data_IF_910983798631
#
_entry.id   IF_910983798631
#
_cell.length_a   1.000
_cell.length_b   1.000
_cell.length_c   1.000
_cell.angle_alpha   90.00
_cell.angle_beta   90.00
_cell.angle_gamma   90.00
#
_symmetry.space_group_name_H-M   'P 1'
#
loop_
_entity.id
_entity.type
_entity.pdbx_description
1 polymer ?
#
# COMPACT_ATOMS: atom_id res chain seq x y z
N UNK A 1 33.56 1.44 15.96
CA UNK A 1 32.98 1.58 15.11
C UNK A 1 31.35 2.03 15.33
N UNK A 2 30.98 2.87 15.28
CA UNK A 2 29.56 3.30 16.12
C UNK A 2 28.34 3.41 15.42
N UNK A 3 28.65 3.80 14.02
CA UNK A 3 27.49 4.00 13.13
C UNK A 3 27.28 2.74 12.00
N UNK A 4 26.50 2.69 11.32
CA UNK A 4 26.22 1.85 10.21
C UNK A 4 27.02 1.90 9.36
N UNK A 5 26.88 3.18 8.97
CA UNK A 5 27.68 4.02 7.84
C UNK A 5 29.29 3.95 7.79
N UNK A 6 30.01 4.16 9.07
CA UNK A 6 31.14 3.67 9.24
C UNK A 6 31.16 2.06 9.17
N UNK A 7 30.60 1.30 9.87
CA UNK A 7 31.36 -0.02 9.45
C UNK A 7 30.97 -0.76 7.88
N UNK A 8 29.84 0.42 6.82
CA UNK A 8 29.64 -0.01 5.81
C UNK A 8 30.94 0.75 5.11
N UNK A 9 31.48 1.51 5.55
CA UNK A 9 32.50 2.33 4.94
C UNK A 9 34.00 1.47 5.27
N UNK A 10 34.19 1.26 6.15
CA UNK A 10 35.17 0.19 6.36
C UNK A 10 35.04 -1.76 6.10
N UNK A 11 33.67 -2.02 6.37
CA UNK A 11 33.87 -3.14 5.72
C UNK A 11 33.37 -3.45 4.70
N UNK A 12 31.49 -3.64 4.20
CA UNK A 12 30.87 -3.49 3.55
C UNK A 12 31.52 -3.04 1.81
N UNK A 13 31.77 -1.82 1.65
CA UNK A 13 32.03 -1.15 0.67
C UNK A 13 33.68 -2.06 0.35
N UNK A 14 34.56 -2.53 0.84
CA UNK A 14 35.73 -2.73 1.23
C UNK A 14 35.48 -4.56 0.12
N UNK A 15 35.12 -4.79 1.25
CA UNK A 15 34.55 -6.14 0.71
C UNK A 15 33.75 -6.73 -0.55
N UNK A 16 33.06 -5.51 -0.92
CA UNK A 16 31.83 -5.69 -2.08
C UNK A 16 32.85 -4.64 -3.35
N UNK A 17 34.00 -4.70 -3.12
CA UNK A 17 34.58 -3.37 -4.23
C UNK A 17 33.96 -2.13 -4.49
N UNK A 18 33.23 -1.89 -3.81
CA UNK A 18 33.24 -0.44 -3.65
C UNK A 18 34.20 0.49 -3.38
N UNK A 19 34.40 1.43 -3.85
CA UNK A 19 35.09 3.03 -3.35
C UNK A 19 34.87 3.19 -2.11
N UNK A 20 33.52 3.30 -1.16
CA UNK A 20 33.54 3.79 0.17
C UNK A 20 32.12 3.62 -0.09
N UNK A 21 31.10 3.78 1.27
CA UNK A 21 30.07 3.58 1.40
C UNK A 21 29.25 4.44 0.92
N UNK A 22 29.11 5.70 0.19
CA UNK A 22 28.76 6.45 -0.81
C UNK A 22 28.54 6.08 -2.26
N UNK A 23 29.93 5.25 -2.43
CA UNK A 23 29.20 4.50 -3.69
C UNK A 23 28.70 3.41 -3.49
N UNK A 24 28.43 2.74 -2.33
CA UNK A 24 27.88 1.70 -2.07
C UNK A 24 26.35 1.87 -2.35
N UNK A 25 26.32 2.86 -1.39
CA UNK A 25 24.14 3.53 -1.37
C UNK A 25 24.07 3.55 -3.00
N UNK A 26 25.27 4.49 -3.12
CA UNK A 26 24.88 5.19 -4.72
C UNK A 26 24.50 4.15 -5.89
N UNK A 27 24.84 2.96 -5.88
CA UNK A 27 25.43 2.31 -6.90
C UNK A 27 24.11 0.84 -6.62
N UNK A 28 23.99 0.84 -5.36
CA UNK A 28 22.71 -0.32 -5.04
C UNK A 28 21.43 0.93 -4.64
N UNK A 29 21.30 2.15 -4.88
CA UNK A 29 20.00 2.79 -4.43
C UNK A 29 18.82 2.29 -5.52
N UNK A 30 17.92 1.89 -5.51
CA UNK A 30 16.97 1.63 -6.23
C UNK A 30 15.97 3.54 -7.01
N UNK A 31 16.61 4.62 -6.56
CA UNK A 31 16.28 5.99 -6.47
C UNK A 31 16.18 6.19 -8.03
N UNK A 32 17.39 6.26 -8.80
CA UNK A 32 17.20 6.41 -10.13
C UNK A 32 16.92 5.72 -11.00
N UNK A 33 16.15 4.74 -10.28
CA UNK A 33 15.48 4.09 -11.27
C UNK A 33 13.51 4.11 -11.39
N UNK A 34 13.53 5.01 -9.97
CA UNK A 34 11.94 4.97 -9.94
C UNK A 34 10.91 6.29 -10.88
N UNK A 35 11.46 6.42 -12.30
CA UNK A 35 11.25 7.28 -13.10
C UNK A 35 10.83 6.28 -14.01
N UNK A 36 11.22 4.54 -13.92
CA UNK A 36 10.69 3.80 -15.09
C UNK A 36 9.45 3.09 -14.82
N UNK A 37 9.46 3.33 -13.70
CA UNK A 37 8.34 2.30 -12.82
C UNK A 37 7.00 2.78 -13.41
N UNK A 38 6.66 1.66 -14.36
CA UNK A 38 4.98 1.75 -15.17
C UNK A 38 3.75 1.33 -14.24
N UNK A 39 4.03 0.85 -12.89
CA UNK A 39 2.40 -0.05 -12.19
C UNK A 39 2.32 1.14 -10.87
N UNK A 40 1.26 0.83 -10.18
CA UNK A 40 1.27 1.88 -8.75
C UNK A 40 2.34 1.23 -8.06
N UNK A 41 2.66 2.16 -7.17
CA UNK A 41 3.80 1.75 -6.25
C UNK A 41 3.79 2.50 -4.90
N UNK A 42 3.99 1.95 -3.86
CA UNK A 42 3.96 2.33 -2.36
C UNK A 42 5.40 2.00 -1.97
N UNK A 43 6.03 3.43 -1.49
CA UNK A 43 7.30 3.60 -0.90
C UNK A 43 7.21 3.68 0.62
N UNK A 44 7.75 3.70 1.69
CA UNK A 44 7.23 3.58 2.92
C UNK A 44 8.30 3.35 3.73
N UNK A 45 9.37 5.07 4.06
CA UNK A 45 10.57 4.91 4.64
C UNK A 45 9.94 5.17 6.45
N UNK A 46 11.05 5.26 7.00
CA UNK A 46 10.90 5.57 8.65
C UNK A 46 12.27 6.17 9.15
N UNK A 47 12.33 7.94 9.33
CA UNK A 47 13.19 8.36 9.56
C UNK A 47 14.73 7.93 10.90
N UNK A 48 13.81 6.80 11.27
CA UNK A 48 14.58 6.40 12.45
C UNK A 48 15.66 5.47 12.12
N UNK A 49 15.31 4.75 10.74
CA UNK A 49 16.08 3.85 10.13
C UNK A 49 17.57 4.70 9.85
N UNK A 50 18.36 3.54 10.17
CA UNK A 50 19.75 3.33 10.55
C UNK A 50 20.65 3.97 8.95
N UNK A 51 19.87 3.81 7.72
CA UNK A 51 20.22 3.43 6.47
C UNK A 51 19.40 4.83 5.78
N UNK A 52 18.75 5.57 6.65
CA UNK A 52 18.18 7.03 6.22
C UNK A 52 19.08 8.17 6.04
N UNK A 53 19.63 8.22 4.98
CA UNK A 53 20.77 9.50 4.41
C UNK A 53 19.95 10.25 3.60
N UNK A 54 20.00 11.69 3.88
CA UNK A 54 19.52 12.35 2.23
C UNK A 54 19.23 12.34 1.11
N UNK A 55 20.36 11.62 0.64
CA UNK A 55 20.44 11.39 -0.15
C UNK A 55 19.45 9.59 -0.67
N UNK A 56 19.15 9.16 -0.05
CA UNK A 56 18.14 7.89 -0.36
C UNK A 56 16.97 8.23 -0.42
N UNK A 57 16.15 9.71 0.42
CA UNK A 57 15.04 10.05 0.22
C UNK A 57 14.51 10.39 -1.36
N UNK A 58 13.75 10.48 -2.02
CA UNK A 58 13.16 10.59 -3.16
C UNK A 58 12.81 12.26 -3.04
N UNK A 59 12.63 12.88 -3.52
CA UNK A 59 12.29 14.56 -4.21
C UNK A 59 11.17 14.08 -4.54
N UNK A 60 10.22 14.22 -3.55
CA UNK A 60 8.64 13.86 -4.01
C UNK A 60 8.01 14.69 -4.61
N UNK A 61 8.63 15.78 -5.22
CA UNK A 61 8.30 16.70 -6.03
C UNK A 61 8.63 16.65 -7.77
N UNK A 62 9.32 15.69 -7.81
CA UNK A 62 9.86 14.53 -9.38
C UNK A 62 9.13 12.91 -9.53
N UNK A 63 8.46 12.65 -8.62
CA UNK A 63 8.00 11.36 -8.14
C UNK A 63 7.01 10.93 -9.36
N UNK A 64 6.90 10.46 -10.23
CA UNK A 64 5.73 9.58 -11.09
C UNK A 64 4.56 9.86 -10.23
N UNK A 65 3.41 10.21 -11.20
CA UNK A 65 1.94 9.66 -10.15
C UNK A 65 1.74 8.79 -10.00
N UNK A 66 2.08 7.69 -10.45
CA UNK A 66 1.82 6.32 -9.99
C UNK A 66 2.79 5.81 -8.69
N UNK A 67 3.48 6.66 -8.57
CA UNK A 67 4.73 6.45 -7.01
C UNK A 67 3.87 6.87 -5.67
N UNK A 68 3.41 6.30 -5.03
CA UNK A 68 3.25 7.01 -3.51
C UNK A 68 4.12 7.22 -2.11
N UNK A 69 4.68 8.15 -2.23
CA UNK A 69 5.81 8.33 -0.77
C UNK A 69 5.24 8.79 0.30
N UNK A 70 5.78 7.47 1.49
CA UNK A 70 5.34 7.99 2.79
C UNK A 70 6.40 7.86 3.89
N UNK A 71 6.66 8.66 4.20
CA UNK A 71 7.41 8.85 5.52
C UNK A 71 7.31 8.88 6.75
N UNK A 72 7.71 7.76 7.62
CA UNK A 72 7.16 7.49 8.98
C UNK A 72 7.93 8.48 9.83
N UNK A 73 7.74 8.52 11.58
CA UNK A 73 8.73 9.02 12.04
C UNK A 73 9.48 7.98 12.34
N UNK A 74 9.32 7.29 13.10
CA UNK A 74 9.34 6.02 13.40
C UNK A 74 8.89 4.47 12.89
N UNK A 75 9.56 3.49 12.81
CA UNK A 75 9.28 2.05 12.37
C UNK A 75 10.29 1.26 11.79
N UNK A 76 11.30 1.86 11.20
CA UNK A 76 12.05 1.07 10.01
C UNK A 76 12.23 -0.46 10.63
N UNK A 77 13.15 0.30 11.56
CA UNK A 77 14.19 -1.45 12.41
C UNK A 77 12.68 -1.79 13.11
N UNK A 78 11.74 -2.44 13.85
CA UNK A 78 10.89 -3.11 14.40
C UNK A 78 9.50 -3.55 13.59
N UNK A 79 9.36 -2.96 12.44
CA UNK A 79 8.48 -3.12 11.52
C UNK A 79 7.10 -2.04 11.54
N UNK A 80 7.14 -1.04 11.64
CA UNK A 80 6.09 0.09 12.50
C UNK A 80 5.46 -0.56 13.07
N UNK A 81 5.69 -0.83 14.40
CA UNK A 81 4.92 -1.22 15.57
C UNK A 81 4.24 0.56 15.68
N UNK A 82 3.22 0.70 16.08
CA UNK A 82 2.54 1.71 16.63
C UNK A 82 1.99 1.50 17.92
N UNK A 83 1.29 2.22 18.72
CA UNK A 83 0.19 2.31 20.01
C UNK A 83 0.86 2.01 21.19
N UNK A 84 0.34 1.41 21.68
CA UNK A 84 1.30 0.68 23.22
C UNK A 84 1.31 -0.16 23.64
N UNK A 85 2.14 -0.66 24.47
CA UNK A 85 3.07 -1.74 25.25
C UNK A 85 1.66 -2.84 25.46
N UNK A 86 0.50 -2.12 25.86
CA UNK A 86 -0.92 -3.14 25.84
C UNK A 86 -1.45 -3.78 24.98
N UNK A 87 -1.33 -2.66 23.57
CA UNK A 87 -2.16 -2.46 22.47
C UNK A 87 -0.87 -2.42 21.39
N UNK A 88 -0.47 -2.98 21.20
CA UNK A 88 0.62 -2.75 19.87
C UNK A 88 -0.52 -2.87 18.43
N UNK A 89 -0.02 -1.74 17.85
CA UNK A 89 -0.80 -2.08 16.37
C UNK A 89 0.17 -1.89 15.33
N UNK A 90 0.19 -3.13 14.48
CA UNK A 90 1.25 -3.24 13.53
C UNK A 90 0.86 -2.18 12.07
N UNK A 91 0.75 -1.32 11.98
CA UNK A 91 0.97 -0.14 11.27
C UNK A 91 0.68 -0.74 9.40
N UNK A 92 1.88 -1.38 9.14
CA UNK A 92 2.14 -1.99 8.13
C UNK A 92 0.78 -2.92 7.70
N UNK A 93 0.67 -3.83 8.77
CA UNK A 93 -0.38 -4.86 8.45
C UNK A 93 -2.38 -4.25 8.24
N UNK A 94 -2.16 -2.48 8.42
CA UNK A 94 -3.89 -2.19 8.22
C UNK A 94 -3.26 -1.48 6.87
N UNK A 95 -1.62 -0.34 6.62
CA UNK A 95 -1.80 0.53 5.53
C UNK A 95 -1.63 -0.36 4.20
N UNK A 96 -0.73 -1.59 4.30
CA UNK A 96 -0.56 -2.33 2.81
C UNK A 96 -1.99 -2.64 2.47
N UNK A 97 -3.11 -3.65 2.96
CA UNK A 97 -4.56 -3.75 2.24
C UNK A 97 -4.99 -2.44 2.17
N UNK A 98 -5.45 -1.58 2.50
CA UNK A 98 -5.77 -0.08 2.91
C UNK A 98 -5.20 0.55 1.10
N UNK A 99 -3.96 0.60 1.04
CA UNK A 99 -3.51 0.49 -0.33
C UNK A 99 -3.64 0.09 -1.61
N UNK A 100 -3.58 -1.76 -0.95
CA UNK A 100 -3.81 -3.09 -2.13
C UNK A 100 -5.46 -2.82 -2.53
N UNK A 101 -6.70 -2.64 -1.68
CA UNK A 101 -7.79 -2.65 -1.97
C UNK A 101 -8.25 -2.59 -2.87
N UNK A 102 -8.04 -1.09 -3.59
CA UNK A 102 -8.85 -0.62 -4.96
C UNK A 102 -7.96 -1.41 -6.66
N UNK A 103 -7.25 -1.92 -6.04
CA UNK A 103 -6.61 -2.86 -7.32
C UNK A 103 -7.09 -4.50 -7.07
N UNK A 104 -7.33 -4.68 -6.24
CA UNK A 104 -7.53 -5.73 -5.43
C UNK A 104 -9.15 -6.44 -5.84
N UNK A 105 -10.08 -5.30 -6.14
CA UNK A 105 -11.33 -5.10 -6.49
C UNK A 105 -11.88 -4.78 -7.86
N UNK A 106 -10.81 -4.19 -8.16
CA UNK A 106 -10.38 -4.00 -9.73
C UNK A 106 -10.36 -5.71 -10.54
N UNK A 107 -9.88 -6.19 -9.92
CA UNK A 107 -9.34 -7.54 -10.58
C UNK A 107 -10.61 -8.55 -10.13
N UNK A 108 -11.76 -8.63 -9.24
CA UNK A 108 -12.73 -9.23 -8.96
C UNK A 108 -14.03 -8.76 -9.69
N UNK A 109 -13.87 -7.69 -10.37
CA UNK A 109 -15.25 -7.16 -11.28
C UNK A 109 -14.83 -7.34 -12.24
N UNK A 110 -13.61 -7.58 -13.18
CA UNK A 110 -13.41 -8.34 -14.65
C UNK A 110 -13.64 -9.52 -14.64
N UNK A 111 -14.51 -10.37 -13.90
CA UNK A 111 -14.84 -11.86 -13.87
C UNK A 111 -16.00 -11.93 -14.26
N UNK A 112 -17.10 -11.13 -13.61
CA UNK A 112 -18.36 -11.61 -13.65
C UNK A 112 -19.16 -11.21 -14.92
N UNK A 113 -18.74 -11.02 -15.74
CA UNK A 113 -19.46 -10.60 -17.40
C UNK A 113 -20.20 -11.58 -18.20
N UNK A 114 -19.39 -13.45 -17.59
CA UNK A 114 -19.52 -14.37 -18.87
C UNK A 114 -20.65 -15.45 -18.55
N UNK A 115 -21.07 -15.26 -17.15
CA UNK A 115 -21.91 -16.54 -16.72
C UNK A 115 -23.43 -16.43 -16.34
N UNK A 116 -23.95 -14.89 -16.44
CA UNK A 116 -24.95 -14.15 -16.14
C UNK A 116 -26.31 -14.58 -17.03
N UNK A 117 -25.86 -15.05 -18.57
CA UNK A 117 -26.98 -15.53 -19.34
C UNK A 117 -27.82 -16.38 -19.85
N UNK A 118 -27.57 -17.05 -18.56
CA UNK A 118 -28.45 -18.28 -19.19
C UNK A 118 -29.74 -18.82 -17.21
N UNK A 119 -30.11 -17.65 -16.97
CA UNK A 119 -31.21 -17.65 -15.75
C UNK A 119 -32.28 -16.46 -15.79
N UNK A 120 -32.59 -16.38 -16.90
CA UNK A 120 -34.08 -15.19 -17.26
C UNK A 120 -34.64 -15.34 -18.26
N UNK A 121 -35.25 -17.20 -18.72
CA UNK A 121 -36.60 -16.94 -18.92
C UNK A 121 -37.71 -18.49 -18.47
N UNK A 122 -37.90 -17.75 -17.29
CA UNK A 122 -39.14 -18.59 -17.24
C UNK A 122 -40.02 -17.90 -15.39
N UNK A 123 -40.99 -17.71 -15.59
CA UNK A 123 -41.98 -17.02 -14.92
C UNK A 123 -42.41 -15.71 -14.81
N UNK A 124 -43.00 -15.71 -15.83
CA UNK A 124 -44.03 -14.21 -15.92
C UNK A 124 -45.47 -14.31 -16.45
N UNK A 125 -46.24 -14.87 -15.57
CA UNK A 125 -47.86 -14.72 -15.28
C UNK A 125 -48.78 -15.33 -14.81
N UNK A 126 -49.31 -14.32 -14.05
CA UNK A 126 -50.86 -14.46 -13.69
C UNK A 126 -51.34 -13.59 -12.52
N UNK A 127 -51.74 -12.43 -12.34
CA UNK A 127 -52.58 -11.91 -12.37
C UNK A 127 -53.90 -11.76 -11.40
N UNK A 128 -54.33 -10.52 -10.96
CA UNK A 128 -54.96 -10.08 -9.39
C UNK A 128 -56.75 -10.65 -9.71
N UNK A 129 -57.25 -10.77 -8.58
CA UNK A 129 -57.88 -9.52 -8.33
C UNK A 129 -58.15 -9.37 -6.70
N UNK A 130 -57.65 -8.34 -6.36
CA UNK A 130 -58.67 -7.07 -6.18
C UNK A 130 -59.72 -8.07 -4.79
N UNK A 131 -59.76 -7.02 -3.44
CA UNK A 131 -60.44 -6.70 -2.23
C UNK A 131 -60.49 -5.78 -1.50
N UNK A 132 -60.73 -4.72 -1.70
CA UNK A 132 -61.21 -3.52 -1.03
C UNK A 132 -61.58 -3.68 0.53
N UNK A 133 -60.80 -1.98 0.97
CA UNK A 133 -61.53 -1.33 2.46
C UNK A 133 -60.73 -2.01 4.07
N UNK A 134 -60.81 -0.67 4.51
CA UNK A 134 -61.07 -0.57 6.21
C UNK A 134 -59.61 -0.75 6.60
N UNK A 135 -58.71 -0.13 7.25
CA UNK A 135 -59.61 1.29 8.53
C UNK A 135 -58.01 1.74 8.92
N UNK A 136 -58.67 3.00 8.67
CA UNK A 136 -58.12 4.10 9.73
C UNK A 136 -57.34 4.03 10.54
N UNK A 137 -56.68 5.60 11.39
CA UNK A 137 -56.44 6.11 11.92
C UNK A 137 -55.33 5.36 13.01
N UNK A 138 -54.28 6.51 13.47
CA UNK A 138 -53.72 6.88 14.96
C UNK A 138 -51.96 6.21 14.91
N UNK A 139 -50.99 6.65 15.11
CA UNK A 139 -51.29 8.35 16.21
C UNK A 139 -49.70 8.66 15.79
N UNK A 140 -49.37 9.65 15.95
CA UNK A 140 -48.17 10.33 16.22
C UNK A 140 -46.53 10.18 15.85
#
# INVERSE_FOLDING_TARGET
MKKLREFDNAITAKIHGFKDADDYYHQCSALPRLPNITIPLLIIHAKDDPFMSPEVIPDTTHLPPNIEYQMTEHGGHVGFVGGSLKKPQMWLEQRIPDWLAPYLEFSLSGQSSSERSLQKKSSQKQSIPDQSQHDQEQIL
#
